data_IF_425977210628
#
_entry.id   IF_425977210628
#
_cell.length_a   1.000
_cell.length_b   1.000
_cell.length_c   1.000
_cell.angle_alpha   90.00
_cell.angle_beta   90.00
_cell.angle_gamma   90.00
#
_symmetry.space_group_name_H-M   'P 1'
#
loop_
_entity.id
_entity.type
_entity.pdbx_description
1 polymer ?
#
# COMPACT_ATOMS: atom_id res chain seq x y z
N UNK A 1 -62.93 15.35 -12.42
CA UNK A 1 -62.13 15.26 -11.26
C UNK A 1 -60.82 14.71 -11.18
N UNK A 2 -59.91 15.22 -11.10
CA UNK A 2 -58.38 15.23 -10.94
C UNK A 2 -58.21 13.40 -10.13
N UNK A 3 -57.61 12.52 -10.71
CA UNK A 3 -56.75 11.69 -10.27
C UNK A 3 -55.51 11.84 -10.50
N UNK A 4 -54.54 12.04 -9.75
CA UNK A 4 -52.82 12.34 -9.39
C UNK A 4 -52.78 10.62 -9.40
N UNK A 5 -52.04 9.85 -9.71
CA UNK A 5 -51.04 8.68 -9.02
C UNK A 5 -49.32 8.22 -9.95
N UNK A 6 -48.50 8.62 -9.03
CA UNK A 6 -47.01 8.44 -8.38
C UNK A 6 -46.24 8.40 -9.81
N UNK A 7 -45.39 8.73 -10.38
CA UNK A 7 -44.24 7.88 -10.93
C UNK A 7 -43.56 7.68 -9.94
N UNK A 8 -43.17 6.36 -9.70
CA UNK A 8 -42.27 5.53 -9.18
C UNK A 8 -40.91 5.73 -9.34
N UNK A 9 -39.96 6.74 -9.24
CA UNK A 9 -38.92 7.15 -9.80
C UNK A 9 -37.55 5.63 -8.62
N UNK A 10 -37.38 5.13 -9.31
CA UNK A 10 -36.42 4.10 -9.03
C UNK A 10 -34.92 4.70 -8.76
N UNK A 11 -34.77 5.16 -7.13
CA UNK A 11 -34.17 5.23 -7.27
C UNK A 11 -32.31 4.06 -6.85
N UNK A 12 -32.30 3.81 -8.47
CA UNK A 12 -30.80 3.19 -8.23
C UNK A 12 -29.96 3.61 -7.87
N UNK A 13 -29.84 3.50 -6.28
CA UNK A 13 -29.03 3.86 -5.78
C UNK A 13 -28.09 2.58 -6.39
N UNK A 14 -26.75 3.32 -7.26
CA UNK A 14 -25.41 3.03 -7.73
C UNK A 14 -24.49 2.94 -6.07
N UNK A 15 -25.06 1.93 -5.72
CA UNK A 15 -23.56 1.07 -4.94
C UNK A 15 -22.49 1.24 -5.43
N UNK A 16 -21.43 2.53 -5.26
CA UNK A 16 -20.60 2.05 -5.94
C UNK A 16 -19.33 0.94 -5.32
N UNK A 17 -19.42 -0.16 -5.49
CA UNK A 17 -18.72 -1.33 -5.23
C UNK A 17 -17.45 -0.97 -5.93
N UNK A 18 -17.06 0.05 -5.14
CA UNK A 18 -15.59 0.52 -5.37
C UNK A 18 -14.51 -0.89 -5.19
N UNK A 19 -14.25 -1.84 -6.28
CA UNK A 19 -13.28 -2.42 -6.35
C UNK A 19 -12.03 -2.08 -5.76
N UNK A 20 -11.06 -3.31 -4.77
CA UNK A 20 -9.52 -3.39 -3.70
C UNK A 20 -8.61 -2.61 -4.98
N UNK A 21 -7.78 -1.48 -4.79
CA UNK A 21 -7.17 -1.21 -6.15
C UNK A 21 -5.76 -2.17 -5.93
N UNK A 22 -5.06 -2.58 -6.85
CA UNK A 22 -4.00 -3.33 -6.75
C UNK A 22 -2.97 -2.07 -6.28
N UNK A 23 -1.66 -2.42 -5.88
CA UNK A 23 -0.64 -1.95 -5.15
C UNK A 23 -0.57 -0.45 -6.14
N UNK A 24 -0.32 0.43 -5.88
CA UNK A 24 -0.13 2.15 -5.79
C UNK A 24 1.29 2.43 -5.38
N UNK A 25 2.01 3.47 -6.33
CA UNK A 25 2.77 3.69 -5.80
C UNK A 25 2.67 5.27 -6.00
N UNK A 26 2.86 6.41 -4.86
CA UNK A 26 2.85 8.07 -4.96
C UNK A 26 4.38 8.15 -4.56
N UNK A 27 4.23 9.31 -5.09
CA UNK A 27 5.86 10.38 -4.97
C UNK A 27 5.54 11.94 -4.65
N UNK A 28 6.14 12.58 -3.75
CA UNK A 28 6.13 13.81 -3.44
C UNK A 28 7.19 14.85 -4.72
N UNK A 29 7.80 13.78 -5.11
CA UNK A 29 8.84 14.40 -6.04
C UNK A 29 8.88 13.79 -7.35
N UNK A 30 9.61 14.13 -8.41
CA UNK A 30 9.73 13.78 -9.67
C UNK A 30 10.86 12.52 -9.65
N UNK A 31 10.50 11.44 -8.60
CA UNK A 31 10.56 10.09 -9.03
C UNK A 31 10.75 9.49 -10.51
N UNK A 32 12.38 9.13 -11.83
CA UNK A 32 12.18 8.95 -12.90
C UNK A 32 12.52 7.40 -12.81
N UNK A 33 12.70 6.73 -11.84
CA UNK A 33 13.61 5.41 -12.03
C UNK A 33 12.41 4.43 -11.24
N UNK A 34 11.45 3.78 -11.89
CA UNK A 34 10.49 3.48 -11.81
C UNK A 34 10.65 1.65 -11.12
N UNK A 35 11.79 1.08 -12.16
CA UNK A 35 12.27 0.03 -11.62
C UNK A 35 13.12 -0.53 -10.85
N UNK A 36 13.44 0.97 -10.06
CA UNK A 36 13.84 0.71 -8.58
C UNK A 36 13.12 0.60 -7.48
N UNK A 37 12.15 1.56 -7.91
CA UNK A 37 11.22 1.20 -6.66
C UNK A 37 10.33 0.35 -6.83
N UNK A 38 9.91 -0.17 -7.71
CA UNK A 38 9.17 -1.77 -8.21
C UNK A 38 9.96 -2.90 -7.39
N UNK A 39 11.75 -2.21 -7.46
CA UNK A 39 12.30 -3.59 -6.56
C UNK A 39 12.26 -3.30 -4.97
N UNK A 40 12.47 -1.98 -4.71
CA UNK A 40 11.94 -1.67 -3.62
C UNK A 40 10.90 -2.04 -2.74
N UNK A 41 9.85 -2.46 -3.77
CA UNK A 41 8.50 -2.48 -3.02
C UNK A 41 8.16 -4.27 -2.87
N UNK A 42 9.35 -4.75 -4.16
CA UNK A 42 9.19 -6.24 -3.58
C UNK A 42 10.28 -6.48 -2.02
N UNK A 43 10.93 -5.67 -2.17
CA UNK A 43 11.45 -6.25 -0.79
C UNK A 43 10.97 -6.14 0.45
N UNK A 44 10.27 -4.76 0.15
CA UNK A 44 9.55 -4.48 1.24
C UNK A 44 8.44 -5.78 1.40
N UNK A 45 7.66 -6.57 0.38
CA UNK A 45 6.94 -7.70 -0.15
C UNK A 45 7.38 -8.72 0.40
N UNK A 46 8.73 -8.88 0.33
CA UNK A 46 9.37 -10.07 0.61
C UNK A 46 9.87 -9.98 2.24
N UNK A 47 9.65 -9.16 2.64
CA UNK A 47 10.05 -9.09 4.23
C UNK A 47 9.07 -9.91 5.03
N UNK A 48 9.67 -9.86 6.38
CA UNK A 48 8.43 -10.18 7.86
C UNK A 48 7.93 -9.05 8.39
N UNK A 49 7.41 -7.88 7.43
CA UNK A 49 7.09 -7.02 8.30
C UNK A 49 5.65 -7.73 8.32
N UNK A 50 4.54 -7.10 9.26
CA UNK A 50 3.19 -7.89 10.20
C UNK A 50 1.92 -7.69 9.44
N UNK A 51 2.62 -8.24 7.89
CA UNK A 51 0.99 -8.09 7.07
C UNK A 51 0.51 -9.13 7.45
N UNK A 52 0.29 -9.87 8.17
CA UNK A 52 -1.30 -10.72 8.98
C UNK A 52 -1.78 -9.93 9.97
N UNK A 53 -1.24 -9.12 10.66
CA UNK A 53 -2.49 -7.96 11.46
C UNK A 53 -2.75 -7.62 10.73
N UNK A 54 -2.88 -6.69 9.36
CA UNK A 54 -3.40 -6.76 8.13
C UNK A 54 -4.76 -7.27 7.40
N UNK A 55 -4.56 -8.39 7.57
CA UNK A 55 -5.09 -9.16 6.87
C UNK A 55 -6.84 -9.24 6.47
N UNK A 56 -7.28 -9.24 8.12
CA UNK A 56 -8.58 -9.44 8.30
C UNK A 56 -9.13 -10.91 7.57
N UNK A 57 -10.21 -11.02 7.02
CA UNK A 57 -10.54 -12.46 7.04
C UNK A 57 -9.66 -12.69 5.10
N UNK A 58 -8.60 -11.92 5.14
CA UNK A 58 -8.01 -11.85 3.29
C UNK A 58 -6.83 -12.61 3.98
N UNK A 59 -6.01 -12.90 2.91
CA UNK A 59 -4.83 -14.23 2.48
C UNK A 59 -3.64 -13.00 3.06
N UNK A 60 -2.38 -13.22 3.03
CA UNK A 60 -0.97 -12.29 3.49
C UNK A 60 -1.19 -11.81 1.87
N UNK A 61 -1.16 -12.56 1.02
CA UNK A 61 -0.83 -12.28 -0.27
C UNK A 61 -1.44 -11.29 -0.71
N UNK A 62 -2.98 -11.50 -0.62
CA UNK A 62 -4.12 -10.46 -1.07
C UNK A 62 -3.55 -9.19 -0.39
N UNK A 63 -3.25 -9.04 0.99
CA UNK A 63 -2.96 -7.80 1.75
C UNK A 63 -1.68 -6.89 0.91
N UNK A 64 -0.69 -8.16 0.59
CA UNK A 64 0.48 -7.67 -0.45
C UNK A 64 0.33 -7.09 -1.85
N UNK A 65 -0.82 -7.82 -2.23
CA UNK A 65 -0.73 -6.98 -3.52
C UNK A 65 -1.68 -5.82 -3.61
N UNK A 66 -2.31 -5.48 -2.87
CA UNK A 66 -3.06 -4.60 -2.38
C UNK A 66 -3.13 -3.06 -1.32
N UNK A 67 -2.26 -3.00 -0.62
CA UNK A 67 -0.93 -2.18 -0.27
C UNK A 67 -0.12 -1.34 -0.94
N UNK A 68 -0.71 0.18 -1.00
CA UNK A 68 -0.10 0.89 -1.62
C UNK A 68 0.85 1.86 -1.09
N UNK A 69 2.19 2.28 -1.51
CA UNK A 69 3.54 3.10 -1.16
C UNK A 69 3.39 4.51 -1.17
N UNK A 70 3.28 5.14 -0.60
CA UNK A 70 3.80 6.90 -0.44
C UNK A 70 4.99 6.80 0.13
N UNK A 71 6.30 7.47 -1.12
CA UNK A 71 7.47 7.71 -0.47
C UNK A 71 7.60 9.20 -0.43
N UNK A 72 8.17 9.44 1.44
CA UNK A 72 8.21 10.37 2.23
C UNK A 72 9.52 10.78 1.62
N UNK A 73 11.02 9.90 1.28
CA UNK A 73 12.26 10.43 1.28
C UNK A 73 12.57 9.40 -0.32
N UNK A 74 13.62 9.50 -0.62
CA UNK A 74 14.02 8.09 -1.84
C UNK A 74 15.37 9.06 -1.80
N UNK A 75 16.91 9.08 -1.26
CA UNK A 75 18.27 9.21 -1.35
C UNK A 75 19.19 8.37 -1.29
N UNK A 76 20.41 8.79 -1.18
CA UNK A 76 21.57 8.00 -1.69
C UNK A 76 21.98 7.25 -0.46
N UNK A 77 21.05 7.52 1.04
CA UNK A 77 20.72 6.81 1.91
C UNK A 77 19.89 6.16 2.66
N UNK A 78 19.04 6.58 2.64
CA UNK A 78 17.38 6.60 3.29
C UNK A 78 16.48 6.40 1.77
N UNK A 79 15.70 5.06 2.29
CA UNK A 79 13.94 5.49 1.48
C UNK A 79 13.18 5.15 2.74
N UNK A 80 12.25 5.49 2.63
CA UNK A 80 11.05 5.96 3.70
C UNK A 80 10.09 6.31 2.51
N UNK A 81 8.93 4.94 3.02
CA UNK A 81 7.82 4.96 2.38
C UNK A 81 6.75 4.67 3.73
N UNK A 82 5.21 4.94 3.64
CA UNK A 82 4.45 4.68 4.04
C UNK A 82 3.89 3.89 3.22
N UNK A 83 3.35 2.89 4.04
CA UNK A 83 2.24 1.70 3.69
C UNK A 83 0.90 2.10 3.75
N UNK A 84 -0.18 2.13 2.94
CA UNK A 84 -1.54 1.93 3.14
C UNK A 84 -2.57 1.55 2.34
N UNK A 85 -3.85 1.35 2.38
CA UNK A 85 -4.83 1.19 1.60
C UNK A 85 -5.26 2.10 0.69
N UNK A 86 -5.36 2.27 -0.39
CA UNK A 86 -6.20 3.60 -1.43
C UNK A 86 -7.30 3.22 -1.88
N UNK A 87 -7.84 2.48 -1.25
CA UNK A 87 -9.60 2.19 -1.52
C UNK A 87 -10.56 1.88 -0.36
N UNK A 88 -11.56 1.52 -0.54
CA UNK A 88 -13.13 1.43 0.34
C UNK A 88 -13.47 0.51 -0.23
N UNK A 89 -13.48 -0.73 1.00
CA UNK A 89 -14.16 -2.07 0.83
C UNK A 89 -15.77 -1.82 1.41
N UNK A 90 -16.78 -1.44 0.45
CA UNK A 90 -18.60 -1.35 0.90
C UNK A 90 -18.44 -2.67 1.53
N UNK A 91 -18.08 -3.66 1.52
CA UNK A 91 -18.59 -4.83 2.56
C UNK A 91 -17.50 -5.05 3.71
N UNK A 92 -16.27 -3.85 4.09
CA UNK A 92 -15.83 -4.63 5.39
C UNK A 92 -15.17 -2.80 5.88
N UNK A 93 -15.96 -2.59 7.02
CA UNK A 93 -15.68 -1.02 7.39
C UNK A 93 -14.30 -0.95 7.97
N UNK A 94 -13.72 -2.54 8.45
CA UNK A 94 -12.44 -2.69 8.99
C UNK A 94 -11.60 -2.32 8.74
N UNK A 95 -11.44 -1.70 7.22
CA UNK A 95 -10.23 -1.50 6.33
C UNK A 95 -10.62 -0.50 5.19
N UNK A 96 -11.72 0.23 5.64
CA UNK A 96 -12.23 1.83 4.65
C UNK A 96 -11.26 2.58 4.52
N UNK A 97 -10.60 3.11 3.71
CA UNK A 97 -9.96 4.43 3.46
C UNK A 97 -9.19 4.93 3.94
N UNK A 98 -7.73 4.77 3.44
CA UNK A 98 -6.32 5.79 4.29
C UNK A 98 -5.81 5.75 5.06
N UNK A 99 -6.18 4.30 5.31
CA UNK A 99 -5.34 4.06 7.00
C UNK A 99 -4.27 3.52 6.68
N UNK A 100 -2.85 4.14 7.06
CA UNK A 100 -1.91 4.24 7.53
C UNK A 100 -1.49 2.29 8.10
N UNK A 101 -0.89 1.49 7.17
CA UNK A 101 -0.90 0.19 7.87
C UNK A 101 0.90 0.79 8.57
N UNK A 102 1.72 1.76 8.21
CA UNK A 102 3.11 1.87 9.01
C UNK A 102 3.79 2.11 8.01
N UNK A 103 5.63 3.13 8.66
CA UNK A 103 6.33 3.36 7.63
C UNK A 103 7.21 1.74 7.89
N UNK A 104 7.84 2.24 6.61
CA UNK A 104 9.03 1.22 6.37
C UNK A 104 10.31 1.83 6.15
N UNK A 105 11.52 1.95 6.76
CA UNK A 105 12.88 2.85 6.19
C UNK A 105 13.43 1.66 5.87
N UNK A 106 14.35 1.62 4.83
CA UNK A 106 15.64 1.52 4.43
C UNK A 106 16.68 2.06 4.23
N UNK A 107 17.81 2.10 5.79
CA UNK A 107 19.11 2.96 5.07
C UNK A 107 20.03 1.32 4.01
N UNK A 108 20.63 2.58 2.88
CA UNK A 108 21.44 2.01 1.99
C UNK A 108 23.01 1.43 2.23
N UNK A 109 23.12 2.26 3.16
CA UNK A 109 24.86 1.92 3.70
C UNK A 109 24.75 0.51 4.35
N UNK A 110 23.64 0.19 5.50
CA UNK A 110 23.71 -0.51 6.82
C UNK A 110 22.76 -1.61 6.00
N UNK A 111 22.28 -1.73 4.82
CA UNK A 111 20.97 -2.50 4.16
C UNK A 111 20.31 -3.15 5.29
N UNK A 112 19.67 -2.49 6.14
CA UNK A 112 18.45 -2.61 6.86
C UNK A 112 17.15 -2.21 6.84
N UNK A 113 16.28 -3.17 6.52
CA UNK A 113 15.22 -2.46 6.73
C UNK A 113 14.32 -2.79 7.94
N UNK A 114 13.74 -1.42 8.31
CA UNK A 114 12.54 -1.26 9.75
C UNK A 114 11.47 -0.97 9.41
N UNK A 115 10.67 -1.69 10.48
CA UNK A 115 9.55 -1.17 10.30
C UNK A 115 9.44 0.03 11.49
N UNK A 116 9.28 1.37 11.20
CA UNK A 116 9.36 2.54 12.06
C UNK A 116 8.54 2.45 13.02
N UNK A 117 6.90 2.22 12.63
CA UNK A 117 6.62 2.23 14.14
C UNK A 117 6.60 1.00 14.98
N UNK A 118 6.87 0.01 14.98
CA UNK A 118 7.10 -0.64 15.73
C UNK A 118 9.05 -1.10 16.11
N UNK A 119 9.61 0.23 15.43
CA UNK A 119 11.17 0.06 15.97
C UNK A 119 12.19 -1.52 15.36
N UNK A 120 11.65 -2.34 14.52
CA UNK A 120 12.01 -3.64 14.73
C UNK A 120 12.63 -3.68 13.15
N UNK A 121 14.09 -4.21 13.04
CA UNK A 121 15.04 -4.60 12.03
C UNK A 121 13.57 -5.72 11.42
N UNK A 122 13.57 -5.80 9.94
CA UNK A 122 12.91 -6.60 8.97
C UNK A 122 14.02 -7.44 8.39
N UNK A 123 13.74 -8.76 8.09
CA UNK A 123 14.49 -9.95 7.43
C UNK A 123 14.07 -9.89 6.19
N UNK A 124 14.74 -9.91 5.14
CA UNK A 124 13.64 -9.84 3.45
C UNK A 124 15.56 -10.64 3.04
N UNK A 125 14.14 -10.71 1.67
CA UNK A 125 15.49 -11.16 0.55
C UNK A 125 16.55 -10.45 -0.11
N UNK A 126 18.02 -10.74 0.27
CA UNK A 126 18.87 -9.98 0.34
C UNK A 126 19.55 -10.30 -1.43
N UNK A 127 19.17 -10.40 -2.06
CA UNK A 127 18.53 -10.25 -3.29
C UNK A 127 18.41 -8.91 -3.72
N UNK A 128 17.50 -8.82 -3.60
CA UNK A 128 16.46 -7.61 -3.86
C UNK A 128 17.66 -6.49 -2.85
N UNK A 129 18.09 -6.59 -2.16
CA UNK A 129 18.54 -5.56 -1.26
C UNK A 129 19.70 -5.38 -2.45
N UNK A 130 20.69 -6.17 -2.94
CA UNK A 130 21.94 -6.21 -3.96
C UNK A 130 21.18 -5.09 -4.99
N UNK A 131 19.80 -5.54 -5.87
CA UNK A 131 19.63 -5.13 -6.75
C UNK A 131 19.13 -3.59 -6.52
N UNK A 132 18.70 -3.33 -5.65
CA UNK A 132 18.52 -2.26 -5.09
C UNK A 132 19.65 -0.71 -5.09
N UNK A 133 20.80 -1.68 -4.48
CA UNK A 133 21.91 -0.99 -4.72
C UNK A 133 22.38 -0.37 -6.22
N UNK A 134 22.06 -1.31 -6.87
CA UNK A 134 22.19 -0.89 -8.15
C UNK A 134 21.42 0.37 -8.71
N UNK A 135 20.72 1.07 -8.47
CA UNK A 135 20.00 1.96 -8.54
C UNK A 135 20.27 3.08 -8.67
N UNK A 136 22.09 3.18 -8.08
CA UNK A 136 22.25 4.68 -7.94
C UNK A 136 22.78 5.43 -9.95
#
# INVERSE_FOLDING_TARGET
>A
MKKLCIVFALFISLGYTQEAKLTQVYFDENLTNLRCVKIFVNLVKSSDFDFKSWSGDKSIEWVKEHISFEFDTWDKRIILARLFFDWQDSRNDEFQGTGTIGFVEYDRQTQKLQDVNLEVSLHFDKRLAKSLESCD
#
